data_IF_775313582793
#
_entry.id   IF_775313582793
#
_cell.length_a   1.000
_cell.length_b   1.000
_cell.length_c   1.000
_cell.angle_alpha   90.00
_cell.angle_beta   90.00
_cell.angle_gamma   90.00
#
_symmetry.space_group_name_H-M   'P 1'
#
loop_
_entity.id
_entity.type
_entity.pdbx_description
1 polymer ?
#
# COMPACT_ATOMS: atom_id res chain seq x y z
N UNK A 1 -12.52 13.83 14.73
CA UNK A 1 -13.61 13.28 13.55
C UNK A 1 -14.57 12.98 13.98
N UNK A 2 -15.56 14.08 12.98
CA UNK A 2 -17.03 14.15 13.14
C UNK A 2 -18.42 13.32 12.26
N UNK A 3 -17.59 12.61 11.24
CA UNK A 3 -18.80 11.49 10.53
C UNK A 3 -18.87 12.38 9.22
N UNK A 4 -19.92 12.45 8.10
CA UNK A 4 -19.94 12.54 6.65
C UNK A 4 -20.60 13.78 6.98
N UNK A 5 -20.38 14.89 5.96
CA UNK A 5 -20.88 15.96 5.69
C UNK A 5 -21.13 16.56 4.22
N UNK A 6 -22.80 16.59 3.59
CA UNK A 6 -22.61 17.20 3.01
C UNK A 6 -22.43 18.72 2.57
N UNK A 7 -21.72 18.88 1.68
CA UNK A 7 -20.91 20.54 1.55
C UNK A 7 -21.25 21.05 0.48
N UNK A 8 -21.72 22.20 -0.13
CA UNK A 8 -21.56 22.83 -1.44
C UNK A 8 -20.06 23.57 -1.59
N UNK A 9 -19.53 23.52 -2.82
CA UNK A 9 -18.30 23.86 -2.84
C UNK A 9 -18.29 24.60 -4.20
N UNK A 10 -18.00 25.87 -4.08
CA UNK A 10 -17.95 26.37 -5.34
C UNK A 10 -16.02 26.53 -6.09
N UNK A 11 -15.83 26.52 -6.99
CA UNK A 11 -14.68 25.69 -7.34
C UNK A 11 -14.61 27.47 -8.00
N UNK A 12 -13.06 28.18 -8.07
CA UNK A 12 -12.72 29.59 -8.74
C UNK A 12 -12.79 28.95 -9.65
N UNK A 13 -13.33 29.82 -10.34
CA UNK A 13 -13.22 30.43 -12.31
C UNK A 13 -13.18 31.43 -12.54
N UNK A 14 -12.38 32.34 -12.09
CA UNK A 14 -11.56 33.72 -11.86
C UNK A 14 -10.70 33.49 -13.37
N UNK A 15 -10.30 34.69 -14.20
CA UNK A 15 -9.96 34.68 -15.63
C UNK A 15 -8.10 34.54 -14.95
N UNK A 16 -7.94 34.13 -13.97
CA UNK A 16 -6.54 33.50 -13.89
C UNK A 16 -6.88 32.34 -13.79
N UNK A 17 -7.44 31.49 -14.14
CA UNK A 17 -7.88 29.78 -14.03
C UNK A 17 -6.50 29.19 -14.45
N UNK A 18 -5.58 29.69 -15.35
CA UNK A 18 -3.98 29.49 -14.77
C UNK A 18 -3.64 29.17 -13.31
N UNK A 19 -3.75 30.15 -12.93
CA UNK A 19 -3.32 30.34 -11.15
C UNK A 19 -4.23 29.27 -10.34
N UNK A 20 -5.35 29.18 -10.45
CA UNK A 20 -6.27 28.61 -9.92
C UNK A 20 -6.22 26.70 -9.92
N UNK A 21 -6.00 26.61 -10.90
CA UNK A 21 -5.66 25.48 -11.95
C UNK A 21 -6.89 24.68 -11.40
N UNK A 22 -7.02 23.38 -11.81
CA UNK A 22 -7.43 22.19 -12.07
C UNK A 22 -8.91 22.08 -10.60
N UNK A 23 -10.00 21.85 -10.97
CA UNK A 23 -10.62 21.55 -9.29
C UNK A 23 -10.35 20.70 -8.62
N UNK A 24 -9.63 19.23 -8.73
CA UNK A 24 -8.47 18.43 -7.58
C UNK A 24 -7.56 19.46 -6.89
N UNK A 25 -6.77 20.59 -7.95
CA UNK A 25 -5.56 21.10 -6.72
C UNK A 25 -6.01 22.17 -6.51
N UNK A 26 -7.45 22.80 -6.41
CA UNK A 26 -7.88 23.49 -5.25
C UNK A 26 -8.35 22.55 -4.38
N UNK A 27 -9.11 21.91 -4.57
CA UNK A 27 -9.30 20.74 -3.05
C UNK A 27 -8.54 20.09 -2.37
N UNK A 28 -7.76 19.97 -3.30
CA UNK A 28 -6.31 19.50 -2.08
C UNK A 28 -5.43 20.94 -1.52
N UNK A 29 -5.09 22.35 -2.33
CA UNK A 29 -5.18 23.34 -1.41
C UNK A 29 -6.01 23.35 -0.13
N UNK A 30 -7.43 23.15 -0.17
CA UNK A 30 -8.03 23.19 0.93
C UNK A 30 -8.29 22.21 2.07
N UNK A 31 -7.28 21.10 1.60
CA UNK A 31 -6.84 19.76 2.61
C UNK A 31 -7.97 18.67 2.02
N UNK A 32 -9.04 19.60 0.95
CA UNK A 32 -9.65 17.54 0.78
C UNK A 32 -8.98 17.32 -0.56
N UNK A 33 -9.14 15.56 -0.34
CA UNK A 33 -8.56 14.85 -0.67
C UNK A 33 -9.44 14.26 -1.72
N UNK A 34 -9.46 14.48 -3.39
CA UNK A 34 -10.56 14.29 -3.94
C UNK A 34 -10.44 12.71 -4.32
N UNK A 35 -11.67 12.15 -4.44
CA UNK A 35 -11.93 10.57 -4.81
C UNK A 35 -11.74 10.36 -6.32
N UNK A 36 -11.78 11.60 -6.66
CA UNK A 36 -11.64 11.34 -8.77
C UNK A 36 -10.94 12.74 -8.50
N UNK A 37 -10.43 12.60 -9.99
CA UNK A 37 -9.62 13.78 -10.13
C UNK A 37 -10.20 14.50 -11.82
N UNK A 38 -11.02 14.26 -12.14
CA UNK A 38 -11.85 14.88 -13.31
C UNK A 38 -12.93 15.37 -13.01
N UNK A 39 -13.79 15.29 -12.25
CA UNK A 39 -15.19 15.34 -11.87
C UNK A 39 -15.46 15.04 -10.02
N UNK A 40 -14.76 15.71 -9.73
CA UNK A 40 -14.28 15.31 -7.94
C UNK A 40 -15.80 15.44 -7.10
N UNK A 41 -16.82 14.62 -6.69
CA UNK A 41 -18.48 14.16 -6.19
C UNK A 41 -17.78 14.04 -4.54
N UNK A 42 -16.77 13.53 -4.37
CA UNK A 42 -16.74 12.86 -3.25
C UNK A 42 -15.14 13.28 -2.80
N UNK A 43 -15.35 13.92 -1.65
CA UNK A 43 -13.79 13.74 -0.86
C UNK A 43 -13.80 13.77 0.60
N UNK A 44 -12.66 13.03 1.01
CA UNK A 44 -12.03 12.83 2.48
C UNK A 44 -10.91 13.58 2.67
N UNK A 45 -10.98 14.78 3.64
CA UNK A 45 -9.88 15.48 4.91
C UNK A 45 -8.55 14.86 5.09
N UNK A 46 -7.67 15.69 4.47
CA UNK A 46 -6.11 14.84 4.99
C UNK A 46 -6.32 14.73 6.29
N UNK A 47 -7.01 15.01 7.20
CA UNK A 47 -7.34 14.24 8.83
C UNK A 47 -7.83 13.01 8.86
N UNK A 48 -8.91 12.88 8.12
CA UNK A 48 -9.56 11.62 8.01
C UNK A 48 -8.71 10.23 7.06
N UNK A 49 -7.63 10.78 6.30
CA UNK A 49 -6.97 9.91 5.88
C UNK A 49 -5.73 9.74 6.49
N UNK A 50 -5.61 10.95 7.34
CA UNK A 50 -3.89 10.78 8.27
C UNK A 50 -4.34 9.56 9.74
N UNK A 51 -5.68 10.03 10.09
CA UNK A 51 -6.09 9.33 11.22
C UNK A 51 -6.34 8.15 10.72
N UNK A 52 -7.06 7.94 9.42
CA UNK A 52 -7.15 6.32 9.52
C UNK A 52 -6.12 5.47 8.72
N UNK A 53 -5.05 5.96 8.34
CA UNK A 53 -3.71 5.35 8.15
C UNK A 53 -3.22 5.04 9.38
N UNK A 54 -3.12 5.59 10.55
CA UNK A 54 -2.70 5.28 11.86
C UNK A 54 -3.14 4.13 12.33
N UNK A 55 -4.45 4.39 12.03
CA UNK A 55 -5.25 3.59 13.15
C UNK A 55 -5.21 1.89 12.36
N UNK A 56 -5.16 2.38 10.74
CA UNK A 56 -4.94 0.87 10.18
C UNK A 56 -4.00 0.33 10.19
N UNK A 57 -2.40 0.94 10.33
CA UNK A 57 -0.91 0.57 10.64
C UNK A 57 -0.99 -0.18 12.40
N UNK A 58 -1.34 0.64 13.43
CA UNK A 58 -1.07 0.27 14.32
C UNK A 58 -2.13 -0.69 15.09
N UNK A 59 -3.55 -0.59 14.93
CA UNK A 59 -4.82 -1.01 15.60
C UNK A 59 -5.34 -2.19 14.34
N UNK A 60 -4.59 -2.65 13.03
CA UNK A 60 -5.08 -3.43 12.07
C UNK A 60 -6.82 -3.25 11.51
N UNK A 61 -7.24 -2.01 11.67
CA UNK A 61 -8.63 -1.61 11.92
C UNK A 61 -8.97 -1.93 10.73
N UNK A 62 -10.02 -2.26 10.09
CA UNK A 62 -10.54 -2.41 9.01
C UNK A 62 -10.94 -1.33 7.99
N UNK A 63 -11.09 -1.06 7.13
CA UNK A 63 -11.60 0.10 6.37
C UNK A 63 -12.70 0.10 6.15
N UNK A 64 -13.69 -1.01 6.47
CA UNK A 64 -15.20 -1.24 6.48
C UNK A 64 -15.56 -0.63 7.93
N UNK A 65 -14.72 -0.87 8.94
CA UNK A 65 -15.13 -0.45 10.68
C UNK A 65 -15.20 0.55 10.87
N UNK A 66 -13.84 1.03 10.58
CA UNK A 66 -13.58 2.75 10.40
C UNK A 66 -15.02 3.45 9.89
N UNK A 67 -14.84 3.11 8.09
CA UNK A 67 -16.01 4.00 7.63
C UNK A 67 -17.51 3.40 8.27
N UNK A 68 -17.95 2.57 8.50
CA UNK A 68 -18.87 2.42 9.22
C UNK A 68 -19.10 3.22 10.08
N UNK A 69 -17.91 3.64 11.36
CA UNK A 69 -17.87 4.65 12.54
C UNK A 69 -18.26 5.70 12.07
N UNK A 70 -17.80 6.13 10.69
CA UNK A 70 -17.60 7.59 10.45
C UNK A 70 -19.40 8.01 9.91
N UNK A 71 -19.92 6.86 9.40
CA UNK A 71 -21.32 6.53 9.27
C UNK A 71 -22.25 7.00 10.55
N UNK A 72 -22.02 5.82 11.75
CA UNK A 72 -22.03 6.31 12.93
C UNK A 72 -22.52 7.18 13.84
N UNK A 73 -21.00 7.89 13.79
CA UNK A 73 -21.21 9.49 13.76
C UNK A 73 -21.84 10.38 13.04
N UNK A 74 -22.49 10.19 12.16
CA UNK A 74 -23.16 10.56 11.37
C UNK A 74 -24.69 10.69 11.56
N UNK A 75 -25.26 9.63 11.39
CA UNK A 75 -26.18 9.32 12.21
C UNK A 75 -26.31 7.48 12.70
N UNK A 76 -26.20 8.08 13.98
CA UNK A 76 -25.91 6.07 14.67
C UNK A 76 -27.36 5.53 14.92
N UNK A 77 -28.59 6.49 14.83
CA UNK A 77 -29.71 6.06 14.91
C UNK A 77 -30.39 5.67 13.82
N UNK A 78 -29.55 5.34 12.26
CA UNK A 78 -30.07 4.99 11.07
C UNK A 78 -31.49 5.68 10.39
N UNK A 79 -31.87 6.60 10.73
CA UNK A 79 -33.16 7.17 10.88
C UNK A 79 -32.77 7.73 8.78
N UNK A 80 -31.78 8.54 8.79
CA UNK A 80 -31.03 9.25 7.86
C UNK A 80 -30.65 8.31 6.57
N UNK A 81 -30.95 8.02 5.17
CA UNK A 81 -30.25 7.25 4.21
C UNK A 81 -28.66 8.35 4.04
N UNK A 82 -27.85 7.56 4.30
CA UNK A 82 -26.47 8.02 3.68
C UNK A 82 -26.12 7.51 2.34
N UNK A 83 -25.69 8.09 1.65
CA UNK A 83 -24.75 7.96 0.09
C UNK A 83 -23.47 6.85 0.82
N UNK A 84 -23.48 5.76 0.11
CA UNK A 84 -22.38 4.88 0.42
C UNK A 84 -21.46 5.44 -0.47
N UNK A 85 -20.44 5.57 0.20
CA UNK A 85 -19.11 6.14 -0.02
C UNK A 85 -18.01 5.56 -0.09
N UNK A 86 -18.41 4.18 0.42
CA UNK A 86 -17.00 3.62 1.01
C UNK A 86 -16.18 3.22 -0.07
N UNK A 87 -16.16 2.88 -1.51
CA UNK A 87 -15.67 2.89 -2.04
C UNK A 87 -14.94 3.73 -2.86
N UNK A 88 -15.03 5.09 -2.80
CA UNK A 88 -14.50 6.15 -2.76
C UNK A 88 -13.29 6.30 -1.68
N UNK A 89 -13.80 6.44 -0.64
CA UNK A 89 -13.21 6.33 0.88
C UNK A 89 -12.14 5.48 0.09
N UNK A 90 -12.06 4.05 -0.34
CA UNK A 90 -10.94 3.23 -0.26
C UNK A 90 -10.19 3.55 -1.08
N UNK A 91 -10.76 3.59 -2.18
CA UNK A 91 -9.78 4.85 -3.45
C UNK A 91 -8.75 5.17 -2.88
N UNK A 92 -9.42 6.94 -2.35
CA UNK A 92 -8.85 7.88 -1.43
C UNK A 92 -7.67 7.39 -0.60
N UNK A 93 -7.79 6.29 0.10
CA UNK A 93 -6.68 5.77 1.37
C UNK A 93 -5.77 5.00 0.60
N UNK A 94 -6.33 4.33 -0.32
CA UNK A 94 -4.93 3.30 -1.83
C UNK A 94 -4.24 4.62 -2.37
N UNK A 95 -4.50 5.94 -2.54
CA UNK A 95 -4.18 6.96 -3.00
C UNK A 95 -2.72 7.86 -2.06
N UNK A 96 -3.73 7.87 -0.79
CA UNK A 96 -3.09 8.51 0.29
C UNK A 96 -1.84 7.31 0.42
N UNK A 97 -2.12 6.36 0.97
CA UNK A 97 -0.84 5.13 1.23
C UNK A 97 0.24 5.56 0.59
N UNK A 98 0.14 5.15 -1.01
CA UNK A 98 1.05 5.06 -2.42
C UNK A 98 1.84 6.54 -2.35
N UNK A 99 1.11 8.28 -2.04
CA UNK A 99 1.82 9.47 -1.93
C UNK A 99 2.46 9.37 -0.77
N UNK A 100 2.10 8.67 0.31
CA UNK A 100 2.58 8.76 2.12
C UNK A 100 4.20 7.69 1.24
N UNK A 101 4.16 6.41 0.79
CA UNK A 101 5.47 5.93 0.45
C UNK A 101 5.95 6.81 -0.68
N UNK A 102 6.01 7.45 -1.47
CA UNK A 102 6.38 8.31 -2.46
C UNK A 102 6.92 9.95 -1.56
N UNK A 103 6.60 9.85 -0.51
CA UNK A 103 6.72 11.00 -0.22
C UNK A 103 7.86 10.87 0.63
N UNK A 104 7.91 9.68 1.21
CA UNK A 104 8.90 9.11 2.93
C UNK A 104 10.19 8.92 1.99
N UNK A 105 10.20 8.37 0.43
CA UNK A 105 11.48 8.01 -0.16
C UNK A 105 11.87 9.48 -0.36
N UNK A 106 11.24 10.70 -0.51
CA UNK A 106 11.80 11.69 -1.30
C UNK A 106 11.65 11.95 -2.90
N UNK A 107 10.42 11.12 -3.20
CA UNK A 107 10.90 10.45 -5.27
C UNK A 107 10.43 12.07 -5.73
N UNK A 108 9.43 12.97 -5.01
CA UNK A 108 9.03 14.27 -5.93
C UNK A 108 10.29 15.14 -6.20
N UNK A 109 11.46 14.96 -5.13
CA UNK A 109 13.06 15.61 -4.96
C UNK A 109 13.92 15.55 -5.60
N UNK A 110 13.85 13.71 -7.12
CA UNK A 110 14.55 13.20 -7.83
C UNK A 110 14.65 14.13 -9.32
N UNK A 111 15.56 14.32 -9.71
CA UNK A 111 15.24 14.67 -11.49
C UNK A 111 14.71 13.99 -12.20
N UNK A 112 14.74 12.91 -11.89
CA UNK A 112 13.84 11.37 -12.54
C UNK A 112 12.80 11.50 -12.09
N UNK A 113 12.23 12.51 -11.05
CA UNK A 113 10.62 12.23 -10.48
C UNK A 113 10.03 11.33 -10.41
N UNK A 114 9.03 11.31 -9.59
CA UNK A 114 8.47 9.58 -9.62
C UNK A 114 8.49 8.72 -10.56
N UNK A 115 7.90 9.11 -11.78
CA UNK A 115 8.54 8.31 -12.77
C UNK A 115 9.72 7.68 -13.08
N UNK A 116 10.94 7.80 -12.68
CA UNK A 116 11.97 7.16 -12.24
C UNK A 116 12.47 5.96 -11.40
N UNK A 117 11.28 5.79 -10.71
CA UNK A 117 11.50 5.45 -9.23
C UNK A 117 11.81 3.35 -9.76
N UNK A 118 13.00 2.77 -9.63
CA UNK A 118 13.27 1.70 -10.07
C UNK A 118 12.58 0.91 -9.05
N UNK A 119 12.64 -0.90 -9.39
CA UNK A 119 12.20 -1.72 -8.77
C UNK A 119 12.97 -1.91 -6.96
N UNK A 120 12.29 -2.08 -6.02
CA UNK A 120 12.50 -2.19 -4.72
C UNK A 120 13.09 -0.39 -4.21
N UNK A 121 13.44 0.66 -4.93
CA UNK A 121 12.90 1.96 -4.39
C UNK A 121 12.32 2.34 -3.41
N UNK A 122 11.57 2.00 -2.86
CA UNK A 122 10.05 2.23 -1.97
C UNK A 122 10.34 1.02 -0.67
N UNK A 123 11.13 0.07 -1.27
CA UNK A 123 11.06 -0.70 0.01
C UNK A 123 12.22 -0.26 1.16
N UNK A 124 11.90 -0.73 2.61
CA UNK A 124 12.52 -0.09 3.93
C UNK A 124 13.82 -1.70 3.35
N UNK A 125 14.62 -0.92 3.88
CA UNK A 125 15.31 -2.14 4.65
C UNK A 125 15.73 -2.47 5.48
N UNK A 126 15.39 -3.75 6.28
CA UNK A 126 15.21 -4.12 7.73
C UNK A 126 16.65 -3.50 8.14
N UNK A 127 16.34 -3.20 9.48
CA UNK A 127 17.70 -2.11 10.12
C UNK A 127 17.89 -3.17 11.00
N UNK A 128 17.47 -4.22 11.28
CA UNK A 128 18.17 -5.68 11.72
C UNK A 128 18.87 -6.75 10.99
N UNK A 129 18.94 -6.30 9.84
CA UNK A 129 19.69 -6.97 8.54
C UNK A 129 21.22 -6.77 8.65
N UNK A 130 22.34 -7.74 8.63
CA UNK A 130 23.38 -7.05 8.58
C UNK A 130 23.67 -6.58 7.34
N UNK A 131 24.06 -5.17 7.25
CA UNK A 131 24.10 -4.79 6.14
C UNK A 131 26.23 -4.06 6.17
N UNK A 132 26.83 -4.35 5.05
CA UNK A 132 28.32 -3.96 4.81
C UNK A 132 28.32 -2.71 4.52
N UNK A 133 29.06 -1.71 5.02
CA UNK A 133 29.04 -0.24 5.42
C UNK A 133 28.04 0.69 5.47
N UNK A 134 26.78 -0.05 6.34
CA UNK A 134 26.02 1.04 6.83
C UNK A 134 26.09 0.53 8.72
N UNK A 135 25.64 -0.80 9.10
CA UNK A 135 26.11 -0.71 10.56
C UNK A 135 26.41 -2.00 10.89
N UNK A 136 27.42 -2.39 9.95
CA UNK A 136 28.83 -3.33 10.75
C UNK A 136 29.68 -2.59 10.90
N UNK A 137 30.49 -3.13 11.96
CA UNK A 137 31.88 -2.97 11.83
C UNK A 137 32.86 -2.64 10.41
N UNK A 138 33.91 -1.96 10.42
CA UNK A 138 34.83 -2.05 9.24
C UNK A 138 35.66 -3.65 9.28
N UNK A 139 35.77 -3.98 10.43
CA UNK A 139 36.43 -5.02 10.62
C UNK A 139 35.89 -6.57 10.48
N UNK A 140 34.40 -6.39 10.05
CA UNK A 140 33.73 -7.33 10.86
C UNK A 140 33.87 -8.69 9.36
N UNK A 141 34.62 -8.91 8.67
CA UNK A 141 35.09 -10.08 7.94
C UNK A 141 36.35 -10.66 8.62
N UNK A 142 37.07 -9.59 9.64
CA UNK A 142 38.63 -10.60 9.88
C UNK A 142 38.10 -11.06 11.46
N UNK A 143 36.97 -10.78 11.58
CA UNK A 143 36.58 -11.18 12.78
C UNK A 143 36.83 -12.89 13.43
N UNK A 144 37.60 -13.41 14.22
CA UNK A 144 38.08 -15.01 14.38
C UNK A 144 36.83 -15.58 14.37
N UNK A 145 36.85 -16.62 13.66
CA UNK A 145 35.78 -17.66 12.99
C UNK A 145 34.70 -17.96 14.21
N UNK A 146 34.72 -17.65 15.01
CA UNK A 146 34.28 -18.34 16.99
C UNK A 146 33.41 -16.82 17.14
N UNK A 147 33.82 -15.29 16.41
CA UNK A 147 32.70 -14.03 16.60
C UNK A 147 31.90 -13.68 15.46
N UNK A 148 32.32 -14.73 13.96
CA UNK A 148 31.59 -14.31 13.02
C UNK A 148 29.74 -14.25 13.09
N UNK A 149 29.59 -15.38 13.64
CA UNK A 149 28.07 -15.75 14.26
C UNK A 149 27.46 -13.96 14.73
N UNK A 150 28.04 -13.37 15.25
CA UNK A 150 27.53 -12.07 15.31
C UNK A 150 26.85 -10.41 14.51
N UNK A 151 27.23 -11.33 12.85
CA UNK A 151 27.52 -10.51 11.82
C UNK A 151 26.82 -11.29 10.69
N UNK A 152 26.39 -12.73 11.10
CA UNK A 152 25.30 -13.51 9.90
C UNK A 152 24.32 -12.87 9.86
N UNK A 153 22.95 -12.89 8.86
CA UNK A 153 22.14 -12.78 8.53
C UNK A 153 21.50 -14.06 8.30
N UNK A 154 20.60 -14.38 9.84
CA UNK A 154 19.58 -15.59 10.21
C UNK A 154 18.08 -15.15 9.08
N UNK A 155 17.84 -15.57 8.19
CA UNK A 155 16.67 -15.63 7.04
C UNK A 155 15.52 -16.72 7.91
N UNK A 156 15.15 -16.33 8.48
CA UNK A 156 13.89 -17.38 9.33
C UNK A 156 12.61 -17.14 7.92
N UNK A 157 11.87 -17.84 7.13
CA UNK A 157 11.13 -17.58 6.19
C UNK A 157 9.97 -18.18 7.04
N UNK A 158 8.73 -17.67 7.85
CA UNK A 158 7.51 -18.39 7.74
C UNK A 158 6.53 -18.12 6.81
N UNK A 159 6.59 -19.57 6.33
CA UNK A 159 5.64 -19.95 5.50
C UNK A 159 3.82 -19.62 5.76
N UNK A 160 3.48 -18.85 6.39
CA UNK A 160 2.01 -19.17 7.10
C UNK A 160 1.67 -17.91 6.72
N UNK A 161 2.20 -17.48 5.72
CA UNK A 161 1.72 -15.98 4.85
C UNK A 161 0.66 -16.65 4.44
N UNK A 162 -0.97 -15.78 4.71
CA UNK A 162 -2.07 -15.95 3.74
C UNK A 162 -1.88 -14.63 2.97
N UNK A 163 -1.26 -14.74 1.67
CA UNK A 163 -1.34 -13.35 0.93
C UNK A 163 -3.06 -13.98 0.13
N UNK A 164 -4.10 -13.14 0.53
CA UNK A 164 -5.26 -13.57 -0.44
C UNK A 164 -5.44 -12.53 -1.44
N UNK A 165 -4.94 -13.18 -2.39
CA UNK A 165 -5.35 -12.76 -3.91
C UNK A 165 -6.59 -12.62 -4.21
N UNK A 166 -6.98 -11.59 -3.71
CA UNK A 166 -8.35 -11.57 -4.72
C UNK A 166 -8.37 -11.32 -6.23
N UNK A 167 -9.67 -11.55 -6.75
CA UNK A 167 -9.85 -11.94 -8.07
C UNK A 167 -10.31 -10.58 -8.57
N UNK A 168 -8.96 -9.91 -8.92
CA UNK A 168 -9.11 -8.69 -9.69
C UNK A 168 -9.53 -8.78 -10.85
N UNK A 169 -10.79 -7.45 -10.85
CA UNK A 169 -11.77 -7.73 -12.55
C UNK A 169 -10.64 -7.65 -13.99
N UNK A 170 -9.68 -6.79 -13.93
CA UNK A 170 -9.06 -6.41 -15.01
C UNK A 170 -7.93 -5.51 -14.38
N UNK A 171 -6.47 -5.58 -15.19
CA UNK A 171 -5.82 -4.48 -14.85
C UNK A 171 -5.75 -3.57 -15.36
N UNK A 172 -6.81 -3.34 -16.36
CA UNK A 172 -7.43 -1.69 -16.93
C UNK A 172 -8.56 -1.19 -15.40
N UNK A 173 -9.04 -2.03 -14.73
CA UNK A 173 -9.93 -1.54 -13.67
C UNK A 173 -9.64 -1.57 -12.40
N UNK A 174 -8.31 -2.43 -11.91
CA UNK A 174 -7.91 -1.70 -10.84
C UNK A 174 -6.22 -2.01 -11.30
N UNK A 175 -5.56 -0.59 -11.78
CA UNK A 175 -4.17 -1.13 -11.95
C UNK A 175 -3.53 -0.46 -10.81
N UNK A 176 -2.37 -1.32 -10.72
CA UNK A 176 -1.08 -0.99 -9.49
C UNK A 176 -0.36 0.30 -9.72
N UNK A 177 -0.21 0.91 -8.59
CA UNK A 177 0.22 2.58 -8.33
C UNK A 177 1.67 2.32 -8.52
N UNK A 178 2.40 1.13 -8.16
CA UNK A 178 3.54 1.26 -7.90
C UNK A 178 4.40 -0.55 -7.71
N UNK A 179 4.13 -1.62 -9.23
CA UNK A 179 3.98 -2.62 -8.82
C UNK A 179 5.73 -2.76 -8.76
N UNK A 180 6.76 -3.59 -8.09
CA UNK A 180 7.85 -3.64 -8.21
C UNK A 180 8.54 -2.64 -7.39
N UNK A 181 7.85 -1.62 -7.07
CA UNK A 181 8.38 -0.44 -6.28
C UNK A 181 8.67 -0.67 -4.66
N UNK A 182 8.58 -1.50 -3.90
CA UNK A 182 8.73 -1.82 -2.50
C UNK A 182 8.66 -3.48 -2.58
N UNK A 183 8.12 -4.28 -1.86
CA UNK A 183 8.67 -5.51 -1.51
C UNK A 183 7.95 -6.67 -2.09
N UNK A 184 6.72 -6.16 -3.65
CA UNK A 184 6.29 -6.79 -4.08
C UNK A 184 7.64 -6.66 -5.54
N UNK A 185 7.60 -7.63 -6.27
CA UNK A 185 8.02 -8.02 -7.34
C UNK A 185 6.97 -6.95 -8.66
N UNK A 186 7.75 -6.56 -9.84
CA UNK A 186 7.20 -6.34 -10.97
C UNK A 186 5.96 -7.29 -11.48
N UNK A 187 4.76 -6.71 -11.86
CA UNK A 187 3.94 -8.08 -12.02
C UNK A 187 4.25 -8.59 -13.39
N UNK A 188 4.39 -8.02 -14.60
CA UNK A 188 4.41 -8.59 -15.93
C UNK A 188 5.33 -9.08 -16.07
N UNK A 189 6.67 -8.84 -15.68
CA UNK A 189 8.12 -9.88 -15.13
C UNK A 189 7.71 -10.72 -14.60
N UNK A 190 7.65 -11.02 -13.41
CA UNK A 190 6.53 -12.05 -12.36
C UNK A 190 5.60 -12.80 -13.47
N UNK A 191 4.70 -12.78 -13.62
CA UNK A 191 3.78 -13.51 -14.70
C UNK A 191 4.69 -14.13 -15.69
N UNK A 192 5.62 -13.09 -16.07
CA UNK A 192 6.18 -14.27 -17.34
C UNK A 192 7.17 -15.27 -16.74
N UNK A 193 8.02 -14.92 -15.65
CA UNK A 193 8.50 -15.78 -14.81
C UNK A 193 7.41 -17.15 -14.91
N UNK A 194 6.38 -17.25 -13.92
CA UNK A 194 5.43 -18.03 -13.50
C UNK A 194 5.00 -19.50 -14.96
N UNK A 195 4.99 -18.54 -16.26
CA UNK A 195 4.73 -19.07 -17.42
C UNK A 195 5.90 -20.46 -17.86
N UNK A 196 7.22 -20.01 -17.07
CA UNK A 196 8.54 -20.76 -17.26
C UNK A 196 8.44 -21.78 -15.92
N UNK A 197 7.98 -21.57 -14.88
CA UNK A 197 8.01 -22.60 -13.78
C UNK A 197 6.58 -23.27 -13.89
N UNK A 198 7.15 -24.91 -14.03
CA UNK A 198 6.07 -26.09 -13.86
C UNK A 198 5.77 -26.06 -12.74
N UNK A 199 5.19 -26.76 -12.65
CA UNK A 199 4.87 -27.61 -11.24
C UNK A 199 6.26 -28.29 -10.25
N UNK A 200 6.47 -28.15 -9.09
CA UNK A 200 7.46 -28.51 -8.53
C UNK A 200 6.90 -29.56 -7.61
N UNK A 201 8.04 -30.62 -7.39
CA UNK A 201 8.36 -32.08 -6.94
C UNK A 201 8.70 -31.53 -5.52
N UNK A 202 7.90 -31.02 -4.92
CA UNK A 202 8.62 -31.14 -2.95
C UNK A 202 8.94 -32.40 -2.39
N UNK A 203 10.35 -32.18 -1.86
CA UNK A 203 10.78 -33.28 -1.19
C UNK A 203 9.74 -32.99 0.60
N UNK A 204 8.54 -34.35 0.92
CA UNK A 204 8.49 -34.33 2.07
C UNK A 204 9.32 -35.08 2.65
N UNK A 205 10.70 -35.27 3.02
CA UNK A 205 11.20 -35.84 3.83
C UNK A 205 10.99 -36.31 4.89
N UNK A 206 9.79 -35.43 5.77
CA UNK A 206 9.30 -35.38 7.20
C UNK A 206 7.61 -35.36 7.29
N UNK A 207 7.09 -36.06 7.33
CA UNK A 207 5.41 -36.77 8.25
C UNK A 207 4.65 -35.47 7.00
N UNK A 208 3.49 -35.49 6.60
CA UNK A 208 2.44 -35.16 5.67
C UNK A 208 1.73 -33.80 6.07
N UNK A 209 2.62 -32.77 5.69
CA UNK A 209 2.61 -31.06 5.71
C UNK A 209 1.81 -31.44 4.82
N UNK A 210 -0.19 -31.01 5.09
CA UNK A 210 -1.10 -30.44 4.05
C UNK A 210 -0.77 -29.45 3.22
N UNK A 211 0.19 -28.60 4.15
CA UNK A 211 0.61 -27.39 3.15
C UNK A 211 1.31 -27.67 1.43
N UNK A 212 2.01 -28.89 1.54
CA UNK A 212 2.97 -29.73 1.10
C UNK A 212 1.99 -30.68 -0.17
N UNK A 213 0.91 -30.92 0.34
CA UNK A 213 0.27 -32.48 -0.48
C UNK A 213 -0.84 -31.09 -0.45
N UNK A 214 -1.44 -30.19 -0.59
CA UNK A 214 -1.74 -29.47 -1.66
C UNK A 214 -1.06 -28.44 -2.19
N UNK A 215 0.15 -28.14 -1.85
CA UNK A 215 0.68 -27.04 -2.79
C UNK A 215 0.53 -27.08 -4.20
N UNK A 216 0.36 -28.07 -4.99
CA UNK A 216 -0.13 -27.50 -6.16
C UNK A 216 -1.96 -28.65 -6.94
N UNK A 217 -2.77 -28.61 -5.70
CA UNK A 217 -3.50 -29.05 -5.73
C UNK A 217 -4.83 -27.89 -6.25
N UNK A 218 -6.17 -28.47 -6.87
CA UNK A 218 -7.31 -26.79 -6.90
C UNK A 218 -7.57 -25.81 -5.41
N UNK A 219 -7.46 -26.68 -4.42
CA UNK A 219 -7.77 -26.45 -2.86
C UNK A 219 -6.59 -25.49 -2.24
N UNK A 220 -5.17 -25.17 -3.40
CA UNK A 220 -4.40 -23.80 -2.76
C UNK A 220 -4.90 -22.57 -2.49
N UNK A 221 -6.13 -22.48 -2.73
CA UNK A 221 -6.76 -21.09 -2.84
C UNK A 221 -7.30 -20.50 -1.64
#
# INVERSE_FOLDING_TARGET
>A
MNGLHHVNIDYCECDNAGSAGFHYQQLLRCGFFPATHIEPHSCGTFAVLAHFHMLNLQGKIAGYDYYSGLEKLTDNAGLSKIKDCYKAFMRMVREWQHLKMLKRAGRAHFLSGIKGTKSGELALICPACPHPNINLPKDWKDRPPEERFLYTLFLAIDACFRLKRRLVSSEKKDPGLGTGWAFFVEDKAYRKYLLTVTDQNEISSCTSLSALDHANSKFSA
#
